data_IF_824645308118
#
_entry.id   IF_824645308118
#
_cell.length_a   1.000
_cell.length_b   1.000
_cell.length_c   1.000
_cell.angle_alpha   90.00
_cell.angle_beta   90.00
_cell.angle_gamma   90.00
#
_symmetry.space_group_name_H-M   'P 1'
#
loop_
_entity.id
_entity.type
_entity.pdbx_description
1 polymer ?
#
# COMPACT_ATOMS: atom_id res chain seq x y z
N UNK A 1 -86.04 2.36 -23.34
CA UNK A 1 -85.10 2.67 -23.12
C UNK A 1 -84.03 1.73 -22.53
N UNK A 2 -83.10 1.23 -22.47
CA UNK A 2 -82.17 0.45 -21.94
C UNK A 2 -80.81 0.88 -21.45
N UNK A 3 -80.59 0.94 -19.96
CA UNK A 3 -79.37 1.08 -19.56
C UNK A 3 -78.44 -0.49 -19.07
N UNK A 4 -77.98 -0.05 -19.68
CA UNK A 4 -76.27 -1.35 -19.87
C UNK A 4 -75.77 -1.36 -18.32
N UNK A 5 -75.95 -2.00 -17.54
CA UNK A 5 -74.39 -2.25 -16.60
C UNK A 5 -73.18 -2.58 -17.19
N UNK A 6 -72.50 -2.04 -16.99
CA UNK A 6 -70.58 -2.82 -17.60
C UNK A 6 -70.27 -3.70 -16.33
N UNK A 7 -69.99 -5.10 -16.51
CA UNK A 7 -68.92 -5.95 -15.67
C UNK A 7 -67.74 -5.51 -15.97
N UNK A 8 -66.96 -5.05 -14.95
CA UNK A 8 -65.24 -4.86 -15.23
C UNK A 8 -64.59 -6.11 -14.66
N UNK A 9 -63.82 -6.86 -15.43
CA UNK A 9 -63.04 -7.91 -15.72
C UNK A 9 -61.57 -7.30 -14.97
N UNK A 10 -61.55 -7.45 -13.44
CA UNK A 10 -59.87 -7.54 -13.30
C UNK A 10 -59.18 -8.97 -13.69
N UNK A 11 -58.39 -8.32 -14.72
CA UNK A 11 -57.52 -9.29 -14.99
C UNK A 11 -56.43 -9.84 -13.88
N UNK A 12 -56.19 -10.76 -12.96
CA UNK A 12 -54.70 -10.56 -12.58
C UNK A 12 -53.81 -11.40 -13.07
N UNK A 13 -52.83 -10.21 -13.94
CA UNK A 13 -51.73 -10.78 -14.25
C UNK A 13 -50.73 -11.23 -13.41
N UNK A 14 -50.52 -12.61 -13.00
CA UNK A 14 -49.55 -13.41 -12.54
C UNK A 14 -47.96 -12.90 -13.25
N UNK A 15 -47.46 -12.42 -12.38
CA UNK A 15 -45.79 -12.07 -12.50
C UNK A 15 -45.30 -13.62 -12.84
N UNK A 16 -44.76 -13.54 -13.91
CA UNK A 16 -43.50 -15.21 -13.91
C UNK A 16 -42.35 -14.32 -13.35
N UNK A 17 -41.94 -15.07 -12.45
CA UNK A 17 -40.62 -14.81 -11.65
C UNK A 17 -39.63 -16.09 -12.20
N UNK A 18 -39.22 -15.58 -13.51
CA UNK A 18 -38.05 -16.17 -14.01
C UNK A 18 -36.61 -15.99 -13.10
N UNK A 19 -36.52 -17.20 -12.26
CA UNK A 19 -34.95 -17.29 -11.66
C UNK A 19 -34.23 -17.59 -12.62
N UNK A 20 -33.36 -16.48 -12.83
CA UNK A 20 -31.87 -16.93 -13.92
C UNK A 20 -31.28 -17.84 -13.11
N UNK A 21 -30.90 -18.93 -13.90
CA UNK A 21 -30.20 -20.23 -13.10
C UNK A 21 -29.20 -19.87 -12.72
N UNK A 22 -28.78 -19.87 -11.97
CA UNK A 22 -27.38 -19.93 -11.48
C UNK A 22 -26.48 -20.77 -11.58
N UNK A 23 -26.63 -20.76 -13.30
CA UNK A 23 -25.12 -21.52 -13.51
C UNK A 23 -23.94 -21.72 -11.94
N UNK A 24 -23.63 -23.07 -11.98
CA UNK A 24 -22.90 -23.68 -10.44
C UNK A 24 -21.42 -22.95 -11.63
N UNK A 25 -20.93 -21.99 -10.29
CA UNK A 25 -19.72 -21.41 -11.24
C UNK A 25 -18.77 -22.10 -10.16
N UNK A 26 -17.96 -22.77 -11.26
CA UNK A 26 -16.41 -23.74 -11.07
C UNK A 26 -15.81 -22.81 -10.45
N UNK A 27 -15.86 -22.84 -8.57
CA UNK A 27 -14.82 -22.02 -7.89
C UNK A 27 -13.46 -22.38 -8.56
N UNK A 28 -12.97 -21.58 -8.87
CA UNK A 28 -11.61 -21.70 -9.65
C UNK A 28 -11.11 -21.85 -8.21
N UNK A 29 -10.36 -23.06 -7.75
CA UNK A 29 -9.24 -23.41 -7.13
C UNK A 29 -7.81 -22.86 -7.29
N UNK A 30 -8.12 -21.92 -6.25
CA UNK A 30 -6.35 -20.75 -5.55
C UNK A 30 -5.56 -21.61 -5.38
N UNK A 31 -4.35 -21.77 -5.40
CA UNK A 31 -3.03 -22.14 -4.93
C UNK A 31 -2.70 -21.20 -4.08
N UNK A 32 -2.11 -21.57 -2.84
CA UNK A 32 -1.37 -20.17 -2.04
C UNK A 32 0.14 -19.79 -2.70
N UNK A 33 0.39 -18.99 -2.98
CA UNK A 33 1.57 -18.45 -3.36
C UNK A 33 2.45 -17.92 -1.97
N UNK A 34 4.10 -18.59 -2.20
CA UNK A 34 4.93 -18.32 -1.28
C UNK A 34 5.75 -17.10 -1.87
N UNK A 35 6.63 -16.45 -1.06
CA UNK A 35 7.40 -15.34 -1.46
C UNK A 35 7.13 -13.82 -2.29
N UNK A 36 5.06 -13.82 -1.86
CA UNK A 36 5.34 -12.41 -2.30
C UNK A 36 6.04 -11.44 -1.88
N UNK A 37 6.05 -10.54 -1.94
CA UNK A 37 6.77 -8.98 -1.15
C UNK A 37 5.97 -8.43 -0.59
N UNK A 38 5.88 -8.33 0.54
CA UNK A 38 5.24 -7.00 0.92
C UNK A 38 6.11 -5.64 1.16
N UNK A 39 5.97 -4.79 0.35
CA UNK A 39 6.91 -4.11 0.16
C UNK A 39 6.45 -2.40 1.22
N UNK A 40 6.52 -2.13 2.51
CA UNK A 40 5.84 -1.55 2.96
C UNK A 40 6.88 -0.12 3.50
N UNK A 41 6.22 0.81 3.13
CA UNK A 41 6.66 2.30 3.85
C UNK A 41 5.88 3.09 4.57
N UNK A 42 7.59 3.25 5.31
CA UNK A 42 7.45 4.16 6.74
C UNK A 42 7.60 5.47 6.75
N UNK A 43 6.19 6.03 6.87
CA UNK A 43 7.00 7.78 6.94
C UNK A 43 6.94 8.08 8.05
N UNK A 44 7.90 8.27 8.89
CA UNK A 44 8.72 8.59 10.27
C UNK A 44 9.46 10.14 10.34
N UNK A 45 8.83 10.33 11.31
CA UNK A 45 9.34 11.66 12.18
C UNK A 45 9.96 11.80 13.33
N UNK A 46 10.64 12.66 13.25
CA UNK A 46 11.65 13.17 14.84
C UNK A 46 10.74 13.75 16.06
N UNK A 47 10.75 13.52 17.41
CA UNK A 47 10.18 14.13 18.18
C UNK A 47 10.72 15.60 18.13
N UNK A 48 11.51 16.15 17.70
CA UNK A 48 11.89 17.57 16.91
C UNK A 48 11.70 18.27 16.22
N UNK A 49 10.54 17.62 15.38
CA UNK A 49 10.72 17.67 13.80
C UNK A 49 11.54 18.35 13.05
N UNK A 50 12.68 18.03 13.51
CA UNK A 50 13.54 18.34 12.78
C UNK A 50 13.61 17.41 10.99
N UNK A 51 13.94 15.69 11.64
CA UNK A 51 14.20 14.80 10.58
C UNK A 51 12.71 14.24 9.86
N UNK A 52 12.82 13.87 8.54
CA UNK A 52 11.52 13.04 8.03
C UNK A 52 12.51 11.76 7.30
N UNK A 53 12.05 10.71 7.96
CA UNK A 53 12.60 9.64 7.16
C UNK A 53 11.59 8.65 6.20
N UNK A 54 11.38 8.97 4.77
CA UNK A 54 10.93 7.75 4.18
C UNK A 54 11.67 6.28 3.95
N UNK A 55 11.27 5.40 4.52
CA UNK A 55 11.99 3.92 5.03
C UNK A 55 11.25 2.48 4.49
N UNK A 56 11.75 2.11 3.29
CA UNK A 56 11.18 1.02 3.09
C UNK A 56 12.12 -0.29 4.07
N UNK A 57 11.22 -0.92 4.83
CA UNK A 57 11.87 -1.68 5.80
C UNK A 57 11.34 -3.15 5.63
N UNK A 58 11.79 -4.37 5.95
CA UNK A 58 10.82 -5.48 6.74
C UNK A 58 11.12 -5.98 4.92
N UNK A 59 12.07 -5.61 4.00
CA UNK A 59 12.22 -6.27 2.70
C UNK A 59 13.48 -6.62 2.38
N UNK A 60 14.16 -7.32 1.76
CA UNK A 60 15.43 -7.48 0.85
C UNK A 60 15.97 -6.48 0.99
N UNK A 61 17.36 -5.90 0.69
CA UNK A 61 17.77 -4.58 0.77
C UNK A 61 16.78 -3.51 0.70
N UNK A 62 16.58 -3.04 2.55
CA UNK A 62 15.91 -1.93 2.63
C UNK A 62 16.92 -0.75 2.44
N UNK A 63 16.14 0.79 2.20
CA UNK A 63 16.38 1.65 1.89
C UNK A 63 15.10 3.11 2.13
N UNK A 64 15.95 4.02 2.08
CA UNK A 64 15.05 5.15 2.37
C UNK A 64 15.61 6.58 2.16
N UNK A 65 14.92 7.61 2.64
CA UNK A 65 15.72 9.15 2.44
C UNK A 65 15.23 9.83 3.64
N UNK A 66 16.82 10.21 4.44
CA UNK A 66 16.32 11.13 4.94
C UNK A 66 16.20 12.91 5.09
N UNK A 67 15.26 13.08 5.18
CA UNK A 67 15.39 14.83 4.96
C UNK A 67 15.40 15.77 6.30
N UNK A 68 16.52 16.24 6.73
CA UNK A 68 16.51 17.39 7.71
C UNK A 68 15.60 18.47 7.05
N UNK A 69 14.55 18.91 7.59
CA UNK A 69 14.01 19.72 7.08
C UNK A 69 14.45 21.36 7.69
N UNK A 70 15.30 21.57 8.65
CA UNK A 70 15.68 22.78 9.13
C UNK A 70 16.98 23.15 8.36
N UNK A 71 18.06 21.86 7.45
CA UNK A 71 19.04 22.68 6.89
C UNK A 71 18.67 22.35 5.24
N UNK A 72 17.42 21.88 5.02
CA UNK A 72 16.66 21.50 3.65
C UNK A 72 17.73 19.92 2.92
N UNK A 73 18.37 19.34 3.58
CA UNK A 73 19.18 18.19 3.43
C UNK A 73 18.38 16.98 3.32
N UNK A 74 19.10 16.62 1.88
CA UNK A 74 18.13 14.81 2.01
C UNK A 74 19.85 14.06 1.67
N UNK A 75 19.64 12.82 2.35
CA UNK A 75 20.73 11.82 2.61
C UNK A 75 19.45 10.30 2.06
N UNK A 76 19.68 9.80 1.10
CA UNK A 76 19.39 8.58 0.42
C UNK A 76 20.80 7.59 0.95
N UNK A 77 19.67 6.23 1.85
CA UNK A 77 20.51 5.17 2.50
C UNK A 77 19.68 3.69 1.66
N UNK A 78 20.92 2.70 1.88
CA UNK A 78 20.38 1.69 1.73
C UNK A 78 21.06 0.54 2.52
N UNK A 79 21.07 -0.66 2.99
CA UNK A 79 20.83 -1.50 4.21
C UNK A 79 20.67 -2.68 4.44
N UNK A 80 20.74 -3.14 5.48
CA UNK A 80 20.39 -4.74 5.62
C UNK A 80 19.18 -4.66 7.11
N UNK A 81 18.63 -5.28 7.32
CA UNK A 81 17.73 -5.35 8.24
C UNK A 81 17.51 -6.82 8.95
N UNK A 82 18.30 -7.48 10.34
CA UNK A 82 18.04 -8.16 10.76
C UNK A 82 16.74 -8.29 12.35
N UNK A 83 15.86 -8.93 12.31
CA UNK A 83 14.49 -8.52 13.19
C UNK A 83 14.27 -7.15 13.14
N UNK A 84 14.94 -6.55 14.43
CA UNK A 84 14.50 -5.26 14.68
C UNK A 84 15.72 -4.20 14.13
N UNK A 85 17.05 -4.85 13.80
CA UNK A 85 18.30 -4.01 13.77
C UNK A 85 18.34 -3.69 12.43
N UNK A 86 18.42 -2.37 12.38
CA UNK A 86 18.15 -1.92 10.94
C UNK A 86 19.92 -1.29 10.30
N UNK A 87 20.19 -1.49 9.93
CA UNK A 87 21.88 -0.84 9.43
C UNK A 87 21.61 -0.09 7.67
N UNK A 88 21.94 1.34 8.07
CA UNK A 88 21.93 1.62 6.75
C UNK A 88 23.18 2.43 6.34
N UNK A 89 23.45 2.58 5.31
CA UNK A 89 24.72 3.32 4.45
C UNK A 89 24.10 4.28 3.61
N UNK A 90 24.90 5.84 3.36
CA UNK A 90 24.43 6.76 2.60
C UNK A 90 24.83 5.94 1.16
N UNK A 91 24.28 6.33 0.17
CA UNK A 91 24.33 6.87 -1.08
C UNK A 91 24.71 7.48 -1.74
N UNK A 92 25.74 7.97 -2.73
CA UNK A 92 25.11 9.15 -3.78
C UNK A 92 23.75 8.62 -4.69
N UNK A 93 23.04 9.89 -5.14
CA UNK A 93 22.04 9.76 -6.02
C UNK A 93 22.84 9.88 -7.16
N UNK A 94 23.77 10.66 -7.87
CA UNK A 94 24.55 11.17 -8.97
C UNK A 94 25.60 10.36 -9.35
N UNK A 95 26.50 9.07 -8.72
CA UNK A 95 27.42 8.78 -9.33
C UNK A 95 27.78 7.40 -9.61
N UNK A 96 27.65 6.82 -11.18
CA UNK A 96 28.31 5.37 -12.00
C UNK A 96 29.57 4.78 -10.82
N UNK A 97 30.03 5.96 -10.15
CA UNK A 97 31.49 5.57 -9.48
C UNK A 97 30.71 4.86 -7.81
N UNK A 98 31.49 3.97 -7.55
CA UNK A 98 31.46 3.77 -6.04
C UNK A 98 31.14 4.96 -5.07
N UNK A 99 30.29 5.23 -4.69
CA UNK A 99 29.52 6.08 -4.01
C UNK A 99 30.20 5.87 -2.36
N UNK A 100 31.24 7.09 -2.04
CA UNK A 100 31.79 7.50 -0.66
C UNK A 100 30.64 7.06 -0.05
N UNK A 101 30.40 5.98 0.89
CA UNK A 101 29.51 6.30 2.00
C UNK A 101 29.86 7.13 2.95
N UNK A 102 29.54 8.16 3.04
CA UNK A 102 29.48 9.42 4.09
C UNK A 102 28.90 9.58 5.69
N UNK A 103 27.84 8.88 5.43
CA UNK A 103 26.66 8.73 6.70
C UNK A 103 26.44 7.04 6.42
N UNK A 104 26.28 6.82 8.37
CA UNK A 104 25.61 5.87 8.83
C UNK A 104 23.75 6.01 9.85
N UNK A 105 23.20 5.01 9.46
CA UNK A 105 22.06 5.25 10.41
C UNK A 105 21.62 3.37 10.64
N UNK A 106 22.31 3.87 11.46
CA UNK A 106 22.17 2.13 12.44
C UNK A 106 20.76 2.45 13.46
N UNK A 107 20.04 1.63 13.40
CA UNK A 107 18.42 1.20 14.30
C UNK A 107 17.71 0.28 15.14
N UNK A 108 17.10 0.35 15.96
CA UNK A 108 15.94 -0.27 16.17
C UNK A 108 14.87 -0.25 16.06
N UNK A 109 14.08 -0.98 14.69
CA UNK A 109 12.85 -0.78 14.16
C UNK A 109 12.18 -1.63 14.73
N UNK A 110 11.19 -0.79 15.50
CA UNK A 110 10.23 -1.97 16.42
C UNK A 110 8.89 -2.04 14.71
N UNK A 111 8.73 -3.42 14.33
CA UNK A 111 8.13 -3.68 12.99
C UNK A 111 6.15 -3.36 13.02
N UNK A 112 5.90 -3.58 14.50
CA UNK A 112 4.49 -3.17 15.26
C UNK A 112 4.14 -2.14 15.34
N UNK A 113 5.07 -1.22 15.93
CA UNK A 113 4.52 0.38 16.40
C UNK A 113 4.76 1.35 15.32
N UNK A 114 6.06 0.90 14.71
CA UNK A 114 6.86 1.88 13.94
C UNK A 114 7.62 2.91 14.36
N UNK A 115 7.77 2.51 15.50
CA UNK A 115 9.23 3.50 16.25
C UNK A 115 10.31 2.78 15.93
N UNK A 116 11.09 4.09 16.16
CA UNK A 116 12.44 3.42 15.27
C UNK A 116 13.78 4.62 16.36
N UNK A 117 14.22 3.88 16.89
CA UNK A 117 15.44 4.66 17.70
C UNK A 117 16.91 4.41 17.33
N UNK A 118 17.18 5.42 16.37
CA UNK A 118 18.46 5.13 15.19
C UNK A 118 19.60 6.60 15.74
N UNK A 119 20.58 6.12 15.03
CA UNK A 119 21.72 6.92 15.45
C UNK A 119 22.13 7.10 13.86
N UNK A 120 22.30 8.44 13.99
CA UNK A 120 22.87 8.87 12.85
C UNK A 120 24.08 9.50 12.48
N UNK A 121 25.61 8.87 12.02
CA UNK A 121 26.25 9.22 12.08
C UNK A 121 27.45 9.79 11.27
N UNK A 122 28.74 10.16 11.09
CA UNK A 122 29.75 10.33 9.93
C UNK A 122 30.34 9.63 10.12
N UNK A 123 31.11 9.03 8.78
CA UNK A 123 31.86 8.13 8.59
C UNK A 123 33.76 7.88 9.42
N UNK A 124 33.58 9.09 9.81
CA UNK A 124 34.30 9.58 10.33
C UNK A 124 34.34 9.79 11.78
N UNK A 125 33.37 9.71 12.37
CA UNK A 125 32.94 9.63 13.35
C UNK A 125 32.70 10.90 14.48
N UNK A 126 32.46 11.94 13.49
CA UNK A 126 33.01 13.43 13.63
C UNK A 126 31.40 13.72 14.45
N UNK A 127 30.30 13.36 13.72
CA UNK A 127 28.62 13.32 14.53
C UNK A 127 28.23 12.04 14.74
N UNK A 128 27.44 11.95 15.81
CA UNK A 128 26.51 11.25 16.62
C UNK A 128 25.74 11.25 16.82
N UNK A 129 24.34 11.47 16.48
CA UNK A 129 23.26 12.37 16.27
C UNK A 129 21.94 11.57 17.05
N UNK A 130 21.73 11.07 18.33
CA UNK A 130 20.37 9.61 18.40
C UNK A 130 19.18 10.62 17.93
N UNK A 131 18.52 9.83 17.11
CA UNK A 131 17.37 10.34 16.66
C UNK A 131 16.31 9.48 17.34
N UNK A 132 15.22 9.82 18.03
CA UNK A 132 14.09 8.95 18.00
C UNK A 132 12.81 9.02 16.89
N UNK A 133 12.16 8.23 16.50
CA UNK A 133 11.16 8.73 15.44
C UNK A 133 10.60 8.04 15.97
N UNK A 134 9.16 8.45 15.49
CA UNK A 134 7.89 7.83 15.37
C UNK A 134 6.95 7.72 14.18
N UNK A 135 5.63 7.23 14.17
CA UNK A 135 5.10 7.38 12.65
C UNK A 135 4.68 8.31 12.57
N UNK A 136 4.65 9.18 11.47
CA UNK A 136 4.49 10.87 10.88
C UNK A 136 2.98 10.94 10.83
N UNK A 137 2.26 10.06 10.66
CA UNK A 137 0.89 10.31 11.10
C UNK A 137 0.38 9.06 11.93
N UNK A 138 -0.12 9.54 13.37
CA UNK A 138 -0.10 8.65 14.43
C UNK A 138 -1.76 8.30 14.37
N UNK A 139 -1.91 7.00 14.66
CA UNK A 139 -3.31 6.41 15.07
C UNK A 139 -3.35 5.37 16.32
N UNK A 140 -4.31 5.33 17.73
CA UNK A 140 -4.03 4.78 18.31
C UNK A 140 -4.56 3.30 18.24
N UNK A 141 -4.95 2.83 17.43
CA UNK A 141 -5.78 1.22 17.05
C UNK A 141 -4.89 0.97 15.63
N UNK A 142 -4.13 0.96 15.16
CA UNK A 142 -3.39 0.28 14.38
C UNK A 142 -3.14 -1.14 13.84
N UNK A 143 -3.99 -1.85 12.79
CA UNK A 143 -4.12 -3.06 12.93
C UNK A 143 -2.67 -4.04 12.23
N UNK A 144 -2.60 -4.87 13.42
CA UNK A 144 -1.62 -6.16 13.07
C UNK A 144 -1.22 -7.08 12.23
N UNK A 145 -1.35 -7.49 10.89
CA UNK A 145 -1.77 -7.89 9.79
C UNK A 145 -0.68 -8.44 9.60
N UNK A 146 -1.11 -9.81 8.67
CA UNK A 146 -0.09 -10.63 8.01
C UNK A 146 -0.86 -10.75 6.78
N UNK A 147 -0.56 -10.91 5.67
CA UNK A 147 -1.32 -11.59 4.58
C UNK A 147 -0.83 -13.07 3.75
N UNK A 148 -1.87 -13.80 3.19
CA UNK A 148 -1.70 -14.86 2.35
C UNK A 148 -2.17 -14.77 1.11
N UNK A 149 -1.42 -15.38 -0.04
CA UNK A 149 -1.73 -15.01 -0.75
C UNK A 149 -2.29 -16.15 -1.75
N UNK A 150 -3.10 -15.56 -3.02
CA UNK A 150 -3.51 -17.14 -3.72
C UNK A 150 -3.80 -16.53 -4.79
N UNK A 151 -3.79 -17.47 -5.60
CA UNK A 151 -3.73 -17.51 -7.23
C UNK A 151 -3.12 -18.13 -8.14
N UNK A 152 -3.48 -18.39 -9.65
CA UNK A 152 -3.18 -19.20 -10.73
C UNK A 152 -1.89 -19.20 -11.26
N UNK A 153 -1.16 -20.27 -11.67
CA UNK A 153 -0.24 -20.33 -12.52
C UNK A 153 -0.65 -19.19 -14.18
N UNK A 154 -0.23 -18.54 -15.09
CA UNK A 154 -0.74 -18.01 -15.94
C UNK A 154 0.77 -17.95 -16.56
N UNK A 155 0.55 -18.68 -18.02
CA UNK A 155 2.08 -18.56 -18.26
C UNK A 155 2.32 -17.35 -19.52
N UNK A 156 1.45 -16.50 -19.49
CA UNK A 156 1.47 -15.25 -20.34
C UNK A 156 1.73 -13.89 -19.00
N UNK A 157 1.62 -14.18 -18.25
CA UNK A 157 2.79 -13.13 -17.41
C UNK A 157 4.25 -13.68 -16.90
N UNK A 158 4.66 -12.79 -17.13
CA UNK A 158 6.46 -12.58 -16.69
C UNK A 158 6.63 -13.14 -15.14
N UNK A 159 5.47 -13.09 -14.29
CA UNK A 159 6.09 -14.21 -13.05
C UNK A 159 5.28 -15.27 -13.24
N UNK A 160 4.97 -16.08 -14.68
CA UNK A 160 4.33 -17.40 -14.84
C UNK A 160 2.74 -17.66 -13.88
N UNK A 161 2.54 -16.43 -12.78
CA UNK A 161 1.53 -16.60 -12.09
C UNK A 161 0.70 -15.23 -11.98
N UNK A 162 -0.68 -15.50 -11.91
CA UNK A 162 -1.46 -13.93 -11.49
C UNK A 162 -2.01 -14.04 -10.14
N UNK A 163 -1.52 -13.28 -9.23
CA UNK A 163 -2.72 -12.74 -7.96
C UNK A 163 -4.50 -12.94 -8.09
N UNK A 164 -4.79 -13.35 -7.55
CA UNK A 164 -6.36 -13.29 -7.33
C UNK A 164 -6.81 -13.19 -6.16
N UNK A 165 -6.34 -13.38 -5.08
CA UNK A 165 -6.97 -13.30 -3.68
C UNK A 165 -5.99 -12.88 -2.58
N UNK A 166 -5.94 -11.46 -2.04
CA UNK A 166 -5.06 -11.45 -0.77
C UNK A 166 -6.14 -11.82 0.72
N UNK A 167 -5.17 -12.69 1.67
CA UNK A 167 -6.16 -13.33 2.95
C UNK A 167 -5.37 -12.06 3.75
N UNK A 168 -6.54 -11.29 4.72
CA UNK A 168 -5.83 -10.36 5.81
C UNK A 168 -6.02 -10.87 6.67
N UNK A 169 -5.27 -11.24 7.55
CA UNK A 169 -5.07 -12.14 9.00
C UNK A 169 -4.67 -11.15 9.87
N UNK A 170 -5.25 -11.23 11.06
CA UNK A 170 -4.77 -10.67 12.51
C UNK A 170 -3.84 -11.81 13.19
N UNK A 171 -2.72 -10.85 13.41
CA UNK A 171 -1.48 -11.48 13.76
C UNK A 171 -2.10 -11.68 15.45
N UNK A 172 -2.54 -11.65 16.09
CA UNK A 172 -2.27 -11.75 17.37
C UNK A 172 -3.06 -13.18 17.61
N UNK A 173 -4.55 -13.74 16.88
CA UNK A 173 -5.22 -14.67 16.60
C UNK A 173 -5.41 -15.48 15.88
N UNK A 174 -4.31 -15.01 14.62
CA UNK A 174 -4.47 -15.89 13.35
C UNK A 174 -5.78 -16.05 12.93
N UNK A 175 -7.12 -15.16 13.26
CA UNK A 175 -8.08 -15.41 12.38
C UNK A 175 -8.15 -14.29 10.90
N UNK A 176 -8.97 -15.00 10.16
CA UNK A 176 -9.02 -14.02 8.69
C UNK A 176 -10.10 -13.03 8.86
N UNK A 177 -9.27 -11.32 8.95
CA UNK A 177 -10.26 -10.27 8.97
C UNK A 177 -11.16 -9.83 7.86
N UNK A 178 -10.57 -10.22 6.49
CA UNK A 178 -10.89 -10.07 5.21
C UNK A 178 -9.97 -10.73 4.13
N UNK A 179 -10.78 -11.50 3.31
CA UNK A 179 -10.25 -11.66 1.86
C UNK A 179 -10.62 -10.71 0.67
N UNK A 180 -9.72 -10.24 -0.11
CA UNK A 180 -9.40 -9.03 -1.06
C UNK A 180 -9.20 -10.04 -2.45
N UNK A 181 -10.55 -9.62 -3.26
CA UNK A 181 -10.51 -10.74 -4.24
C UNK A 181 -11.43 -9.50 -5.45
N UNK A 182 -11.53 -10.28 -6.46
CA UNK A 182 -12.21 -9.52 -7.49
C UNK A 182 -11.05 -8.62 -7.92
N UNK A 183 -9.59 -9.32 -8.94
CA UNK A 183 -8.96 -8.47 -9.31
C UNK A 183 -7.70 -9.78 -9.90
N UNK A 184 -7.31 -9.21 -11.08
CA UNK A 184 -5.53 -9.99 -11.08
C UNK A 184 -4.94 -9.23 -11.37
N UNK A 185 -3.65 -9.23 -10.45
CA UNK A 185 -2.78 -8.75 -9.99
C UNK A 185 -1.28 -9.17 -10.44
N UNK A 186 -0.29 -8.89 -10.26
CA UNK A 186 1.47 -8.95 -10.36
C UNK A 186 1.28 -10.00 -9.04
N UNK A 187 2.16 -11.04 -8.68
CA UNK A 187 1.97 -11.67 -8.07
C UNK A 187 3.19 -11.83 -7.26
N UNK A 188 4.66 -11.42 -7.71
CA UNK A 188 5.56 -11.30 -6.58
C UNK A 188 5.77 -10.10 -5.37
N UNK A 189 4.52 -9.01 -5.78
CA UNK A 189 4.82 -7.90 -4.82
C UNK A 189 3.84 -6.99 -4.28
N UNK A 190 3.39 -6.53 -3.41
CA UNK A 190 2.34 -5.88 -2.60
C UNK A 190 3.25 -4.24 -2.78
N UNK A 191 2.66 -3.45 -2.54
CA UNK A 191 2.76 -2.19 -1.40
C UNK A 191 1.73 -2.17 -0.44
N UNK A 192 2.54 -1.65 0.35
CA UNK A 192 1.70 -1.43 1.99
C UNK A 192 1.98 -0.03 2.47
N UNK A 193 1.18 1.16 2.34
CA UNK A 193 1.63 2.38 2.46
C UNK A 193 0.55 2.96 2.72
N UNK A 194 1.02 4.05 3.59
CA UNK A 194 -0.49 5.14 4.25
C UNK A 194 -0.32 6.36 2.82
N UNK A 195 -1.33 6.14 2.01
CA UNK A 195 -1.56 6.58 0.85
C UNK A 195 -2.34 8.17 1.32
N UNK A 196 -2.82 8.27 1.63
CA UNK A 196 -4.13 9.45 2.51
C UNK A 196 -3.37 9.85 3.71
N UNK A 197 -2.86 9.62 4.03
CA UNK A 197 -1.78 10.06 5.62
C UNK A 197 -2.85 10.15 6.68
N UNK A 198 -3.82 9.12 6.84
CA UNK A 198 -4.32 9.15 8.10
C UNK A 198 -3.96 8.09 8.89
N UNK A 199 -2.59 7.58 8.75
CA UNK A 199 -1.93 6.61 9.64
C UNK A 199 -2.06 5.19 9.41
N UNK A 200 -3.47 4.83 8.46
CA UNK A 200 -3.30 3.27 8.40
C UNK A 200 -2.81 2.87 7.31
N UNK A 201 -2.37 2.05 6.83
CA UNK A 201 -1.74 1.42 5.97
C UNK A 201 -3.24 0.86 4.75
N UNK A 202 -2.64 1.36 3.41
CA UNK A 202 -3.34 0.93 2.41
C UNK A 202 -2.57 -0.17 1.57
N UNK A 203 -3.39 -1.13 1.04
CA UNK A 203 -2.89 -2.05 0.14
C UNK A 203 -2.94 -1.77 -1.49
N UNK A 204 -1.75 -1.63 -1.94
CA UNK A 204 -1.62 -1.24 -3.27
C UNK A 204 -1.25 -2.82 -3.93
N UNK A 205 -1.63 -3.23 -5.11
CA UNK A 205 -1.17 -4.27 -6.27
C UNK A 205 -1.42 -3.43 -7.61
N UNK A 206 -0.39 -4.16 -8.52
CA UNK A 206 -0.05 -3.81 -9.67
C UNK A 206 -1.27 -4.57 -10.45
N UNK A 207 -1.63 -3.88 -11.06
CA UNK A 207 -3.35 -4.07 -11.67
C UNK A 207 -2.75 -5.21 -13.82
N UNK A 208 -2.91 -6.43 -13.49
CA UNK A 208 -3.41 -6.77 -14.72
C UNK A 208 -3.93 -7.66 -15.40
N UNK A 209 -5.53 -6.68 -14.97
CA UNK A 209 -6.79 -7.05 -15.38
C UNK A 209 -6.68 -6.11 -17.18
N UNK A 210 -8.06 -6.47 -17.95
CA UNK A 210 -7.37 -6.35 -18.86
C UNK A 210 -6.49 -6.41 -20.02
N UNK A 211 -5.57 -7.04 -19.66
CA UNK A 211 -4.38 -7.80 -20.47
C UNK A 211 -3.29 -6.29 -20.38
N UNK A 212 -3.55 -5.51 -19.44
CA UNK A 212 -2.80 -4.75 -18.90
C UNK A 212 -1.18 -5.55 -18.38
N UNK A 213 -0.02 -4.77 -18.14
CA UNK A 213 1.39 -5.02 -17.60
C UNK A 213 1.52 -4.25 -16.47
N UNK A 214 3.11 -4.89 -15.61
CA UNK A 214 3.41 -4.52 -14.28
C UNK A 214 3.96 -3.05 -15.37
N UNK A 215 4.55 -2.77 -16.50
CA UNK A 215 4.95 -1.73 -17.57
C UNK A 215 4.55 -0.31 -17.50
N UNK A 216 2.87 -0.70 -17.83
CA UNK A 216 1.39 -0.02 -17.69
C UNK A 216 1.07 0.76 -16.29
N UNK A 217 2.38 0.53 -15.84
CA UNK A 217 2.21 1.31 -13.97
C UNK A 217 0.36 1.68 -13.72
N UNK A 218 -0.41 0.53 -13.63
CA UNK A 218 -2.00 0.85 -13.31
C UNK A 218 -1.49 -0.20 -11.94
N UNK A 219 -2.63 0.45 -11.39
CA UNK A 219 -2.32 -0.36 -9.88
C UNK A 219 -3.81 -0.48 -9.34
N UNK A 220 -4.91 -1.46 -8.30
CA UNK A 220 -5.46 -1.42 -7.43
C UNK A 220 -5.65 -0.73 -5.85
N UNK A 221 -6.25 -0.13 -5.70
CA UNK A 221 -6.37 0.71 -4.31
C UNK A 221 -7.23 0.18 -3.53
N UNK A 222 -6.90 -0.60 -2.45
CA UNK A 222 -7.51 -1.09 -1.42
C UNK A 222 -6.81 -0.31 0.21
N UNK A 223 -7.96 0.64 0.43
CA UNK A 223 -7.65 1.57 1.53
C UNK A 223 -8.62 1.32 2.38
N UNK A 224 -7.71 1.46 3.93
CA UNK A 224 -8.03 0.94 4.82
C UNK A 224 -9.06 1.85 5.34
N UNK A 225 -10.31 1.44 5.98
CA UNK A 225 -11.18 2.19 6.77
C UNK A 225 -11.21 1.95 8.36
N UNK A 226 -11.11 3.16 9.03
CA UNK A 226 -11.11 2.93 10.54
C UNK A 226 -12.22 2.57 10.82
N UNK A 227 -13.39 3.06 10.31
CA UNK A 227 -14.51 2.95 10.96
C UNK A 227 -15.38 1.91 10.60
N UNK A 228 -14.92 1.22 9.68
CA UNK A 228 -15.30 -0.54 9.22
C UNK A 228 -14.72 -1.53 9.28
N UNK A 229 -13.18 -1.13 9.85
CA UNK A 229 -11.79 -2.28 10.28
C UNK A 229 -12.02 -2.63 8.72
N UNK A 230 -12.05 -2.23 7.64
CA UNK A 230 -11.83 -3.45 6.65
C UNK A 230 -11.40 -2.18 5.21
N UNK A 231 -10.63 -3.41 4.39
CA UNK A 231 -10.17 -2.36 3.11
C UNK A 231 -11.39 -2.55 2.47
N UNK A 232 -11.48 -1.11 2.09
CA UNK A 232 -11.96 -1.13 0.68
C UNK A 232 -11.36 -0.45 -0.48
N UNK A 233 -11.75 -0.92 -1.55
CA UNK A 233 -11.12 -0.60 -3.27
C UNK A 233 -11.82 0.82 -3.87
N UNK A 234 -10.69 1.49 -4.04
CA UNK A 234 -10.73 2.65 -4.39
C UNK A 234 -10.60 2.81 -5.73
N UNK A 235 -11.67 3.27 -6.57
CA UNK A 235 -11.98 2.85 -7.92
C UNK A 235 -11.76 4.40 -8.65
N UNK A 236 -11.81 5.06 -7.74
CA UNK A 236 -10.95 6.58 -8.69
C UNK A 236 -9.57 6.85 -8.32
N UNK A 237 -9.04 5.90 -7.39
CA UNK A 237 -7.68 6.16 -7.66
C UNK A 237 -6.93 5.38 -8.77
N UNK A 238 -7.75 3.66 -9.10
CA UNK A 238 -7.17 3.25 -10.42
C UNK A 238 -7.61 3.59 -11.80
N UNK A 239 -7.98 4.74 -11.42
CA UNK A 239 -8.13 5.51 -12.77
C UNK A 239 -6.11 6.91 -13.49
N UNK A 240 -5.94 6.76 -12.26
CA UNK A 240 -4.47 7.82 -11.97
C UNK A 240 -3.07 6.65 -12.64
N UNK A 241 -2.46 6.60 -13.51
CA UNK A 241 -1.77 5.51 -14.19
C UNK A 241 -0.76 6.30 -13.00
N UNK A 242 0.43 5.88 -12.65
CA UNK A 242 1.71 5.49 -12.09
C UNK A 242 1.47 5.15 -10.74
N UNK A 243 2.67 4.78 -10.22
CA UNK A 243 3.24 4.42 -8.60
C UNK A 243 3.08 5.76 -7.84
N UNK A 244 2.22 5.73 -6.76
CA UNK A 244 2.27 6.86 -5.63
C UNK A 244 3.84 7.18 -4.76
N UNK A 245 4.15 8.25 -5.77
CA UNK A 245 5.11 8.58 -4.69
C UNK A 245 4.96 9.47 -3.71
N UNK A 246 4.86 9.32 -2.19
CA UNK A 246 4.40 9.92 -0.94
C UNK A 246 5.48 11.02 -0.46
N UNK A 247 4.83 12.32 -0.44
CA UNK A 247 6.08 13.17 0.31
C UNK A 247 5.52 13.53 1.05
N UNK A 248 5.18 12.57 2.22
CA UNK A 248 4.84 12.75 3.46
C UNK A 248 5.24 14.15 4.35
N UNK A 249 6.22 14.41 4.48
CA UNK A 249 6.59 15.62 4.61
C UNK A 249 5.25 17.27 4.58
N UNK A 250 5.29 17.00 2.99
CA UNK A 250 4.18 18.09 2.68
C UNK A 250 2.43 17.43 2.37
N UNK A 251 2.47 16.33 2.61
CA UNK A 251 1.01 15.10 2.09
C UNK A 251 0.76 15.53 0.87
N UNK A 252 2.14 15.63 0.01
CA UNK A 252 1.89 15.46 -1.28
C UNK A 252 2.06 13.91 -1.48
N UNK A 253 0.98 14.05 -2.68
CA UNK A 253 1.53 12.20 -3.95
C UNK A 253 1.78 12.99 -5.46
N UNK A 254 2.63 12.60 -5.91
CA UNK A 254 3.31 11.92 -7.03
C UNK A 254 2.96 11.11 -7.35
N UNK A 255 2.01 10.95 -8.83
CA UNK A 255 1.81 9.56 -9.78
C UNK A 255 2.77 9.78 -11.24
N UNK A 256 3.57 10.30 -11.16
CA UNK A 256 4.51 10.75 -12.01
C UNK A 256 3.72 11.55 -13.30
N UNK A 257 4.33 12.31 -14.14
CA UNK A 257 3.96 13.09 -15.80
C UNK A 257 2.86 13.93 -15.33
N UNK A 258 3.55 14.47 -14.20
CA UNK A 258 3.07 16.03 -13.94
C UNK A 258 1.96 15.59 -12.68
N UNK A 259 1.14 14.09 -12.05
CA UNK A 259 -0.17 14.08 -11.95
C UNK A 259 0.19 14.70 -10.06
N UNK A 260 0.27 15.84 -9.56
CA UNK A 260 0.53 16.46 -8.16
C UNK A 260 -0.56 16.37 -7.61
N UNK A 261 -0.55 15.91 -6.63
CA UNK A 261 -2.15 16.26 -5.51
C UNK A 261 -1.48 16.34 -4.14
N UNK A 262 -2.34 17.30 -3.48
CA UNK A 262 -2.20 17.83 -2.41
C UNK A 262 -3.22 16.68 -1.16
N UNK A 263 -3.16 16.14 -0.47
CA UNK A 263 -4.21 15.37 0.27
C UNK A 263 -4.47 16.29 1.59
N UNK A 264 -6.07 16.36 1.99
CA UNK A 264 -6.39 17.63 2.56
C UNK A 264 -7.49 16.44 3.65
N UNK A 265 -7.37 15.99 4.74
CA UNK A 265 -8.36 14.99 5.43
C UNK A 265 -8.75 14.09 4.64
N UNK A 266 -7.22 13.59 4.42
CA UNK A 266 -7.67 12.09 3.52
C UNK A 266 -8.15 12.39 2.11
N UNK A 267 -8.77 13.45 1.64
CA UNK A 267 -9.23 13.75 0.16
C UNK A 267 -8.01 13.86 -0.69
N UNK A 268 -7.48 13.39 -1.72
CA UNK A 268 -6.56 13.97 -3.02
C UNK A 268 -7.22 15.32 -3.67
N UNK A 269 -6.60 16.43 -3.76
CA UNK A 269 -6.97 17.31 -4.69
C UNK A 269 -5.51 18.00 -5.58
N UNK A 270 -6.11 17.82 -6.64
CA UNK A 270 -4.85 17.88 -8.00
C UNK A 270 -4.52 19.33 -7.95
N UNK A 271 -2.90 19.60 -8.04
CA UNK A 271 -2.60 20.78 -7.58
C UNK A 271 -1.59 21.02 -9.28
N UNK A 272 -0.70 19.97 -9.86
CA UNK A 272 -1.01 20.22 -11.21
C UNK A 272 -1.68 18.97 -11.85
#
# INVERSE_FOLDING_TARGET
MKTKSFLCLIALSLSSFSFAESTATISEQLKPFNNVRVSMQRMLRSADNRYFLDLYAGIWNPHGTLKDLTENKSITFKGVQRGNSLNLKSVSVDSSDEAVTQYTLDGNLNANTGELSAVLSTIDGSLKNKIDFEPAFKVVDKPIIVFKFYGNEDTQQASGKVLKRVDIINKTDNTILQSLTGFNAFSNSIGFLDINFDGYYDVVLSDLSEGKKVEDKHFIYWMYNPKTKQFQRSPQLEKITGFPTLHGENQQIDFGDGQLYQVEKGLLNRIQ
#
